data_IF_337451896115
#
_entry.id   IF_337451896115
#
_cell.length_a   1.000
_cell.length_b   1.000
_cell.length_c   1.000
_cell.angle_alpha   90.00
_cell.angle_beta   90.00
_cell.angle_gamma   90.00
#
_symmetry.space_group_name_H-M   'P 1'
#
loop_
_entity.id
_entity.type
_entity.pdbx_description
1 polymer ?
#
# COMPACT_ATOMS: atom_id res chain seq x y z
N UNK A 1 -10.10 0.38 -12.50
CA UNK A 1 -10.93 0.02 -11.46
C UNK A 1 -11.49 1.54 -11.16
N UNK A 2 -10.73 2.71 -10.39
CA UNK A 2 -11.52 3.83 -9.93
C UNK A 2 -12.64 4.22 -10.99
N UNK A 3 -11.94 4.67 -12.20
CA UNK A 3 -12.76 5.54 -13.17
C UNK A 3 -14.08 4.72 -13.03
N UNK A 4 -14.38 3.22 -13.13
CA UNK A 4 -15.74 2.57 -13.10
C UNK A 4 -16.55 2.70 -12.07
N UNK A 5 -15.19 2.52 -10.66
CA UNK A 5 -16.29 3.00 -9.49
C UNK A 5 -16.59 4.57 -9.31
N UNK A 6 -16.38 5.47 -9.66
CA UNK A 6 -16.47 6.75 -9.47
C UNK A 6 -17.83 6.92 -10.39
N UNK A 7 -18.13 6.37 -11.40
CA UNK A 7 -19.62 6.66 -12.55
C UNK A 7 -20.69 6.82 -11.29
N UNK A 8 -20.67 5.42 -10.34
CA UNK A 8 -22.08 5.15 -9.53
C UNK A 8 -21.81 5.31 -8.05
N UNK A 9 -20.65 5.24 -7.68
CA UNK A 9 -20.32 5.83 -5.84
C UNK A 9 -19.28 6.73 -5.87
N UNK A 10 -19.34 7.18 -4.57
CA UNK A 10 -18.50 8.24 -3.87
C UNK A 10 -16.95 7.16 -3.64
N UNK A 11 -15.76 7.80 -3.93
CA UNK A 11 -14.66 7.24 -4.04
C UNK A 11 -13.73 7.66 -3.60
N UNK A 12 -13.02 7.47 -2.47
CA UNK A 12 -11.87 7.86 -1.58
C UNK A 12 -10.92 7.38 -2.15
N UNK A 13 -9.47 7.25 -2.60
CA UNK A 13 -8.50 6.67 -3.19
C UNK A 13 -7.39 7.34 -2.40
N UNK A 14 -6.66 6.08 -1.40
CA UNK A 14 -5.54 6.59 -0.94
C UNK A 14 -4.31 5.69 -1.63
N UNK A 15 -3.16 6.15 -2.01
CA UNK A 15 -1.64 5.30 -2.30
C UNK A 15 -0.66 6.01 -1.91
N UNK A 16 0.60 5.11 -2.22
CA UNK A 16 1.57 5.69 -2.13
C UNK A 16 1.95 5.69 -3.34
N UNK A 17 3.31 6.92 -3.56
CA UNK A 17 3.61 7.02 -4.87
C UNK A 17 5.14 6.84 -4.44
N UNK A 18 6.63 6.34 -5.09
CA UNK A 18 7.77 6.65 -4.99
C UNK A 18 8.46 8.22 -5.13
N UNK A 19 7.96 9.04 -6.16
CA UNK A 19 8.37 10.24 -6.59
C UNK A 19 7.27 11.12 -6.63
N UNK A 20 7.44 12.03 -6.74
CA UNK A 20 6.97 13.43 -6.93
C UNK A 20 6.07 13.22 -8.39
N UNK A 21 7.10 12.70 -9.04
CA UNK A 21 6.32 12.68 -10.88
C UNK A 21 5.28 11.33 -10.99
N UNK A 22 5.92 10.49 -10.39
CA UNK A 22 4.41 9.81 -10.06
C UNK A 22 3.39 10.16 -9.49
N UNK A 23 3.27 10.91 -8.88
CA UNK A 23 2.28 11.59 -8.04
C UNK A 23 1.75 12.22 -8.50
N UNK A 24 2.09 13.16 -9.25
CA UNK A 24 1.78 14.10 -10.48
C UNK A 24 1.23 13.69 -11.77
N UNK A 25 1.75 12.29 -11.99
CA UNK A 25 0.78 11.08 -13.31
C UNK A 25 -0.29 10.82 -12.73
N UNK A 26 -0.04 10.80 -11.75
CA UNK A 26 -1.51 10.01 -10.61
C UNK A 26 -2.68 11.44 -10.72
N UNK A 27 -2.58 12.51 -10.73
CA UNK A 27 -3.41 13.67 -10.44
C UNK A 27 -4.47 13.66 -11.35
N UNK A 28 -4.26 13.04 -12.80
CA UNK A 28 -5.69 12.41 -12.91
C UNK A 28 -6.91 11.63 -12.09
N UNK A 29 -6.35 10.79 -10.96
CA UNK A 29 -7.01 10.41 -10.38
C UNK A 29 -8.26 11.34 -9.83
N UNK A 30 -8.27 12.19 -9.70
CA UNK A 30 -8.62 13.49 -9.02
C UNK A 30 -10.07 13.41 -9.78
N UNK A 31 -10.11 12.95 -11.51
CA UNK A 31 -11.25 13.12 -12.05
C UNK A 31 -11.91 12.19 -12.05
N UNK A 32 -11.81 11.06 -11.19
CA UNK A 32 -12.71 10.40 -10.82
C UNK A 32 -13.20 9.70 -9.32
N UNK A 33 -12.63 10.73 -8.20
CA UNK A 33 -12.56 10.58 -6.88
C UNK A 33 -13.29 11.80 -6.19
N UNK A 34 -13.83 11.79 -5.05
CA UNK A 34 -14.34 12.95 -4.24
C UNK A 34 -12.57 13.27 -3.80
N UNK A 35 -12.18 11.92 -2.92
CA UNK A 35 -10.70 12.34 -2.35
C UNK A 35 -9.76 11.83 -3.21
N UNK A 36 -8.77 12.07 -3.09
CA UNK A 36 -7.12 11.24 -3.55
C UNK A 36 -6.22 12.16 -2.29
N UNK A 37 -5.89 10.65 -1.24
CA UNK A 37 -5.21 10.72 -0.51
C UNK A 37 -3.88 9.87 -0.87
N UNK A 38 -3.02 10.79 -1.33
CA UNK A 38 -1.24 10.23 -1.88
C UNK A 38 -0.28 10.71 -1.36
N UNK A 39 0.84 9.73 -0.77
CA UNK A 39 2.03 10.37 -0.07
C UNK A 39 3.27 9.81 -0.87
N UNK A 40 4.18 10.73 -1.13
CA UNK A 40 5.37 10.20 -1.40
C UNK A 40 6.13 9.63 -0.05
N UNK A 41 6.96 8.33 -0.48
CA UNK A 41 7.31 7.48 0.53
C UNK A 41 8.64 7.35 -0.42
N UNK A 42 9.78 8.07 0.07
CA UNK A 42 11.42 8.46 -0.44
C UNK A 42 11.87 6.84 -0.69
N UNK A 43 12.41 6.33 -2.09
CA UNK A 43 13.39 4.81 -2.03
C UNK A 43 14.11 4.89 -0.72
N UNK A 44 14.89 6.05 -0.09
CA UNK A 44 15.58 5.67 0.53
C UNK A 44 15.38 5.49 2.31
N UNK A 45 13.84 6.09 2.43
CA UNK A 45 13.25 5.52 3.52
C UNK A 45 12.82 4.22 3.59
N UNK A 46 11.82 4.01 2.58
CA UNK A 46 11.71 2.02 1.98
C UNK A 46 12.64 1.46 2.81
N UNK A 47 14.00 1.59 1.78
CA UNK A 47 14.89 0.82 2.22
C UNK A 47 15.25 0.49 3.60
N UNK A 48 14.97 2.01 4.46
CA UNK A 48 15.59 1.93 5.93
C UNK A 48 14.42 1.35 6.78
N UNK A 49 13.17 1.32 6.33
CA UNK A 49 12.26 0.87 6.99
C UNK A 49 12.08 -1.22 6.87
N UNK A 50 12.74 -1.13 5.86
CA UNK A 50 12.98 -3.14 5.12
C UNK A 50 14.12 -3.46 6.02
N UNK A 51 15.11 -2.74 6.03
CA UNK A 51 16.18 -3.09 6.95
C UNK A 51 15.76 -2.95 8.50
N UNK A 52 14.96 -2.15 8.93
CA UNK A 52 14.58 -2.21 10.42
C UNK A 52 13.21 -3.37 10.67
N UNK A 53 13.15 -4.52 9.69
CA UNK A 53 11.51 -5.15 9.62
C UNK A 53 13.11 -6.22 10.38
N UNK A 54 14.39 -6.59 9.48
CA UNK A 54 14.72 -8.03 9.71
C UNK A 54 14.73 -8.37 10.67
N UNK A 55 15.13 -7.75 11.73
CA UNK A 55 15.32 -8.23 13.72
C UNK A 55 13.90 -8.71 14.41
N UNK A 56 12.56 -8.24 13.46
CA UNK A 56 11.59 -8.60 14.08
C UNK A 56 10.73 -9.62 13.70
N UNK A 57 11.39 -10.33 12.41
CA UNK A 57 10.65 -11.22 12.08
C UNK A 57 9.29 -11.09 11.49
N UNK A 58 9.12 -9.99 10.91
CA UNK A 58 7.40 -9.45 10.02
C UNK A 58 8.60 -9.37 8.75
N UNK A 59 7.46 -10.02 7.70
CA UNK A 59 8.28 -9.56 6.20
C UNK A 59 8.81 -8.08 6.22
N UNK A 60 9.51 -7.86 5.43
CA UNK A 60 10.29 -6.37 5.24
C UNK A 60 9.33 -5.91 3.93
N UNK A 61 8.86 -6.57 3.24
CA UNK A 61 7.76 -5.71 2.15
C UNK A 61 6.75 -5.38 2.97
N UNK A 62 6.23 -5.39 4.57
CA UNK A 62 5.35 -5.02 5.32
C UNK A 62 5.77 -3.21 5.82
N UNK A 63 6.91 -3.46 6.44
CA UNK A 63 7.68 -2.20 6.62
C UNK A 63 7.95 -1.23 5.13
N UNK A 64 8.22 -2.10 4.42
CA UNK A 64 9.00 -1.47 3.08
C UNK A 64 8.19 -0.07 2.65
N UNK A 65 6.52 -0.66 2.50
CA UNK A 65 5.33 0.17 2.30
C UNK A 65 4.60 0.97 3.49
N UNK A 66 5.02 1.24 4.67
CA UNK A 66 5.15 2.08 5.83
C UNK A 66 4.81 3.67 4.85
N UNK A 67 3.75 3.92 5.80
CA UNK A 67 4.43 5.67 6.14
C UNK A 67 2.98 6.49 7.05
N UNK A 68 3.76 6.57 8.18
CA UNK A 68 2.84 7.04 8.80
C UNK A 68 1.71 8.47 8.92
N UNK A 69 2.31 8.83 8.05
CA UNK A 69 1.73 10.19 7.38
C UNK A 69 0.56 9.77 6.33
N UNK A 70 0.55 8.69 5.72
CA UNK A 70 -0.23 7.68 4.64
C UNK A 70 -1.81 7.60 5.31
N UNK A 71 -1.24 6.61 7.01
CA UNK A 71 -2.13 5.77 7.82
C UNK A 71 -2.75 7.03 8.65
N UNK A 72 -1.80 8.36 9.12
CA UNK A 72 -2.94 9.59 9.76
C UNK A 72 -3.75 9.81 8.93
N UNK A 73 -3.79 10.45 7.70
CA UNK A 73 -4.62 10.79 6.68
C UNK A 73 -5.84 10.14 6.14
N UNK A 74 -5.66 8.52 6.36
CA UNK A 74 -6.58 7.51 6.28
C UNK A 74 -7.85 7.99 6.74
N UNK A 75 -6.72 7.86 8.66
CA UNK A 75 -7.48 7.51 9.79
C UNK A 75 -8.61 9.10 9.90
N UNK A 76 -8.06 9.89 9.62
CA UNK A 76 -8.50 11.46 9.53
C UNK A 76 -9.81 11.49 8.72
N UNK A 77 -9.74 10.96 7.43
CA UNK A 77 -11.33 10.42 6.11
C UNK A 77 -11.89 9.64 6.80
N UNK A 78 -11.99 8.50 7.41
CA UNK A 78 -12.82 7.64 7.96
C UNK A 78 -13.36 8.28 9.48
N UNK A 79 -12.67 8.93 9.99
CA UNK A 79 -13.11 9.74 11.25
C UNK A 79 -14.15 11.15 10.43
N UNK A 80 -13.72 11.64 9.76
CA UNK A 80 -14.70 12.36 9.06
C UNK A 80 -15.96 11.98 7.98
N UNK A 81 -15.98 10.36 7.82
CA UNK A 81 -16.79 10.18 6.41
C UNK A 81 -17.00 8.49 7.16
N UNK A 82 -18.21 8.01 6.81
CA UNK A 82 -18.81 6.71 6.88
C UNK A 82 -18.44 6.07 5.63
N UNK A 83 -17.51 4.65 5.54
CA UNK A 83 -17.30 3.96 4.50
C UNK A 83 -18.46 2.78 4.55
N UNK A 84 -19.02 2.78 2.94
CA UNK A 84 -20.05 1.48 2.97
C UNK A 84 -18.93 0.02 3.03
N UNK A 85 -17.83 0.76 2.18
CA UNK A 85 -17.41 -0.42 1.41
C UNK A 85 -15.66 -0.05 1.41
N UNK A 86 -14.70 -0.77 1.85
CA UNK A 86 -13.40 -0.77 1.88
C UNK A 86 -12.48 -1.61 1.25
N UNK A 87 -11.94 -1.21 -0.32
CA UNK A 87 -11.10 -1.84 -1.05
C UNK A 87 -9.54 -2.05 -0.97
N UNK A 88 -8.89 -2.98 -0.64
CA UNK A 88 -7.18 -2.92 -0.56
C UNK A 88 -7.16 -3.54 -2.00
N UNK A 89 -6.26 -2.96 -2.86
CA UNK A 89 -5.08 -3.74 -3.78
C UNK A 89 -3.87 -3.86 -3.11
N UNK A 90 -3.35 -4.57 -3.30
CA UNK A 90 -2.06 -4.93 -3.01
C UNK A 90 -1.48 -5.18 -1.39
N UNK A 91 -1.65 -6.24 -0.84
CA UNK A 91 -1.16 -6.74 0.38
C UNK A 91 -0.62 -5.90 1.23
N UNK A 92 0.43 -5.16 0.69
CA UNK A 92 0.61 -4.13 1.63
C UNK A 92 -0.22 -2.88 1.98
N UNK A 93 -1.09 -2.22 1.48
CA UNK A 93 -2.38 -1.71 1.75
C UNK A 93 -3.01 -2.18 2.77
N UNK A 94 -3.09 -3.24 3.37
CA UNK A 94 -4.42 -4.08 4.29
C UNK A 94 -3.66 -3.56 5.45
N UNK A 95 -2.60 -3.11 5.50
CA UNK A 95 -2.26 -2.71 7.61
C UNK A 95 -2.61 -1.21 7.56
N UNK A 96 -3.66 -0.17 6.76
CA UNK A 96 -3.48 1.54 6.80
C UNK A 96 -5.07 0.96 7.21
N UNK A 97 -5.76 -0.02 6.59
CA UNK A 97 -6.84 -0.08 7.24
C UNK A 97 -7.61 -1.32 8.12
N UNK A 98 -6.72 -1.76 8.73
CA UNK A 98 -7.18 -3.44 9.01
C UNK A 98 -7.96 -3.04 10.87
N UNK A 99 -7.43 -1.99 11.31
CA UNK A 99 -8.83 -1.59 12.11
C UNK A 99 -9.27 -0.63 12.25
N UNK A 100 -9.71 -0.17 10.65
CA UNK A 100 -11.35 0.72 10.53
C UNK A 100 -12.22 -0.37 9.93
N UNK A 101 -13.48 0.43 10.26
CA UNK A 101 -14.64 0.04 10.02
C UNK A 101 -15.33 0.41 9.04
N UNK A 102 -15.87 -1.05 8.38
CA UNK A 102 -16.69 -0.98 7.23
C UNK A 102 -17.93 -1.86 6.92
N UNK A 103 -18.62 -1.78 6.43
CA UNK A 103 -19.97 -2.84 5.96
C UNK A 103 -19.01 -4.05 5.34
N UNK A 104 -18.37 -3.88 4.57
CA UNK A 104 -18.02 -4.63 3.47
C UNK A 104 -16.60 -4.45 2.89
N UNK A 105 -15.73 -5.38 3.39
CA UNK A 105 -13.94 -5.13 3.16
C UNK A 105 -13.76 -6.19 1.95
N UNK A 106 -12.85 -5.79 0.95
CA UNK A 106 -12.39 -6.53 -0.20
C UNK A 106 -11.00 -6.52 -0.15
N UNK A 107 -10.53 -7.64 -0.61
CA UNK A 107 -8.71 -7.35 -0.48
C UNK A 107 -8.36 -8.69 -2.01
N UNK A 108 -7.71 -7.60 -2.79
CA UNK A 108 -6.90 -8.13 -4.05
C UNK A 108 -5.93 -8.50 -3.41
N UNK A 109 -5.77 -9.73 -3.89
CA UNK A 109 -4.44 -10.28 -3.82
C UNK A 109 -3.24 -10.59 -4.94
N UNK A 110 -3.59 -9.53 -6.07
CA UNK A 110 -3.24 -9.94 -6.97
C UNK A 110 -1.55 -9.64 -6.95
N UNK A 111 -1.03 -9.10 -5.90
CA UNK A 111 0.11 -8.68 -5.70
C UNK A 111 1.20 -10.40 -4.91
N UNK A 112 0.10 -11.05 -4.29
CA UNK A 112 0.55 -12.44 -3.98
C UNK A 112 1.47 -13.13 -5.02
N UNK A 113 2.92 -13.41 -5.38
CA UNK A 113 3.71 -14.23 -5.50
C UNK A 113 4.87 -15.01 -4.97
N UNK A 114 4.24 -15.81 -4.24
CA UNK A 114 5.16 -16.53 -3.54
C UNK A 114 6.17 -17.40 -4.69
N UNK A 115 5.82 -18.01 -5.83
CA UNK A 115 7.21 -18.33 -6.84
C UNK A 115 8.24 -17.56 -7.22
N UNK A 116 7.40 -16.06 -7.18
CA UNK A 116 8.24 -14.98 -7.34
C UNK A 116 9.70 -14.61 -6.82
N UNK A 117 9.16 -14.91 -5.35
CA UNK A 117 10.31 -14.58 -3.73
C UNK A 117 11.19 -15.98 -3.84
N UNK A 118 10.60 -16.78 -3.74
CA UNK A 118 11.77 -18.30 -4.42
C UNK A 118 12.23 -18.18 -5.13
N UNK A 119 12.29 -17.89 -6.19
CA UNK A 119 13.05 -17.95 -7.43
C UNK A 119 14.23 -16.50 -7.13
N UNK A 120 13.85 -15.62 -6.18
CA UNK A 120 14.92 -14.59 -6.11
C UNK A 120 15.57 -14.92 -4.70
N UNK A 121 15.09 -15.34 -3.95
CA UNK A 121 15.81 -16.14 -2.87
C UNK A 121 17.08 -16.66 -3.92
N UNK A 122 16.99 -17.89 -4.61
CA UNK A 122 18.08 -18.53 -5.22
C UNK A 122 18.47 -17.71 -5.94
N UNK A 123 18.49 -16.83 -6.80
CA UNK A 123 18.88 -15.75 -8.10
C UNK A 123 19.98 -14.92 -7.24
N UNK A 124 19.35 -14.56 -6.49
CA UNK A 124 20.35 -13.00 -5.55
C UNK A 124 21.36 -13.79 -4.49
N UNK A 125 22.47 -13.00 -4.21
CA UNK A 125 23.73 -13.21 -3.22
C UNK A 125 23.48 -12.64 -2.26
N UNK A 126 24.08 -13.42 -1.10
CA UNK A 126 24.05 -13.52 0.32
C UNK A 126 24.65 -11.52 0.53
N UNK A 127 23.61 -10.76 1.26
CA UNK A 127 22.33 -11.55 2.14
C UNK A 127 21.24 -11.51 1.48
N UNK A 128 20.76 -10.74 0.50
CA UNK A 128 19.93 -10.76 -0.47
C UNK A 128 18.65 -11.70 -0.58
N UNK A 129 19.54 -12.99 -0.56
CA UNK A 129 18.60 -14.04 -0.67
C UNK A 129 18.08 -14.82 0.45
N UNK A 130 18.78 -14.36 1.73
CA UNK A 130 18.05 -14.53 2.85
C UNK A 130 16.92 -13.93 3.33
N UNK A 131 17.12 -12.51 3.02
CA UNK A 131 16.04 -11.62 2.74
C UNK A 131 14.51 -11.99 1.50
N UNK A 132 14.86 -11.93 0.64
CA UNK A 132 13.80 -13.04 -0.16
C UNK A 132 13.22 -14.25 0.41
N UNK A 133 13.82 -15.23 0.98
CA UNK A 133 13.94 -16.37 1.66
C UNK A 133 12.66 -16.02 2.52
N UNK A 134 12.94 -14.83 3.73
CA UNK A 134 12.03 -14.58 4.73
C UNK A 134 10.76 -13.24 3.88
N UNK A 135 10.27 -13.22 3.09
CA UNK A 135 9.34 -12.66 2.51
C UNK A 135 8.02 -13.98 1.93
#
# INVERSE_FOLDING_TARGET
MIRHLGRKHSVVAASLAHTEQELNEGAALKDYCDEVIAEVLPESTRRLQALKALPTGMPCSANYFWSARLHERIRKCFFHSKFDVVFVHCVAMAQYVMDLEADLRIMDFGDIDSAKWAEYSQSRRFPLSLVYAAE
#
